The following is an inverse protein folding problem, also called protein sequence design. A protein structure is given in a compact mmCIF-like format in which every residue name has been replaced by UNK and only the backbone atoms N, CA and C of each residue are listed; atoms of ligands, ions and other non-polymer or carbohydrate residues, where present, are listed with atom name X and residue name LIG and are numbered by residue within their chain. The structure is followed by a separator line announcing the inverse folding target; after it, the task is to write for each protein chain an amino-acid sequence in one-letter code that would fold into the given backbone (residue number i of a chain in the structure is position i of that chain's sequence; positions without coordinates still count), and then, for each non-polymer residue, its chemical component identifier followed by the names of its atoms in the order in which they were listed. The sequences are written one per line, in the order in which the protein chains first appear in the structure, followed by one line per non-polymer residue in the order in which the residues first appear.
data_IF_547459067474
#
_entry.id   IF_547459067474
#
_cell.length_a   1.000
_cell.length_b   1.000
_cell.length_c   1.000
_cell.angle_alpha   90.00
_cell.angle_beta   90.00
_cell.angle_gamma   90.00
#
_symmetry.space_group_name_H-M   'P 1'
#
loop_
_entity.id
_entity.type
_entity.pdbx_description
1 polymer ?
#
# COMPACT_ATOMS: atom_id res chain seq x y z
N UNK A 1 -4.01 13.47 -3.58
CA UNK A 1 -2.88 11.78 -3.33
C UNK A 1 -2.54 11.69 -2.35
N UNK A 2 -3.38 10.83 -1.37
CA UNK A 2 -2.52 10.42 -0.10
C UNK A 2 -0.99 10.13 0.01
N UNK A 3 0.00 10.75 -1.02
CA UNK A 3 1.46 10.63 -0.94
C UNK A 3 1.87 11.48 -0.10
N UNK A 4 1.29 12.69 0.54
CA UNK A 4 1.71 14.20 1.33
C UNK A 4 1.92 13.97 2.49
N UNK A 5 1.46 12.67 3.32
CA UNK A 5 1.47 12.40 4.34
C UNK A 5 3.07 11.27 4.93
N UNK A 6 2.71 11.10 3.70
CA UNK A 6 4.73 10.06 4.08
C UNK A 6 5.62 10.77 3.64
N UNK A 7 5.59 12.46 4.11
CA UNK A 7 6.83 12.78 4.23
C UNK A 7 7.72 12.56 5.28
N UNK A 8 7.30 13.02 6.56
CA UNK A 8 8.49 12.78 7.73
C UNK A 8 9.16 11.33 8.15
N UNK A 9 8.51 10.57 7.30
CA UNK A 9 9.49 9.42 7.25
C UNK A 9 10.64 8.80 6.34
N UNK A 10 11.08 9.90 5.48
CA UNK A 10 12.10 9.79 4.50
C UNK A 10 13.79 9.49 5.29
N UNK A 11 13.92 8.89 5.30
CA UNK A 11 15.88 8.58 6.09
C UNK A 11 15.97 7.01 6.92
N UNK A 12 14.87 6.40 7.40
CA UNK A 12 15.39 5.57 8.43
C UNK A 12 15.70 3.93 7.50
N UNK A 13 14.85 3.92 6.60
CA UNK A 13 14.23 2.53 6.07
C UNK A 13 14.05 2.84 4.53
N UNK A 14 14.29 2.23 3.29
CA UNK A 14 13.97 2.31 2.30
C UNK A 14 12.59 2.69 1.64
N UNK A 15 12.57 3.97 0.97
CA UNK A 15 10.81 4.46 0.68
C UNK A 15 10.36 3.18 0.17
N UNK A 16 9.13 2.71 0.52
CA UNK A 16 7.96 1.56 0.58
C UNK A 16 7.25 2.09 -0.88
N UNK A 17 7.79 2.91 -2.04
CA UNK A 17 7.42 3.22 -2.73
C UNK A 17 6.83 1.59 -3.76
N UNK A 18 7.16 0.94 -2.93
CA UNK A 18 7.17 -0.55 -3.66
C UNK A 18 5.73 -1.18 -3.73
N UNK A 19 5.02 -0.67 -2.04
CA UNK A 19 3.86 -1.49 -2.11
C UNK A 19 3.15 -1.19 -3.01
N UNK A 20 2.36 0.06 -2.97
CA UNK A 20 1.55 0.56 -3.85
C UNK A 20 1.80 0.68 -5.30
N UNK A 21 3.26 0.39 -5.92
CA UNK A 21 3.28 -0.36 -7.44
C UNK A 21 3.16 -1.50 -7.53
N UNK A 22 3.39 -2.40 -6.25
CA UNK A 22 3.21 -4.25 -6.56
C UNK A 22 2.05 -4.39 -6.20
N UNK A 23 0.85 -3.46 -5.28
CA UNK A 23 -0.93 -3.96 -4.96
C UNK A 23 -1.66 -3.38 -6.33
N UNK A 24 -0.83 -2.23 -6.84
CA UNK A 24 -1.50 -1.55 -8.08
C UNK A 24 -1.32 -2.67 -9.87
N UNK A 25 0.07 -3.12 -9.90
CA UNK A 25 0.66 -4.20 -10.87
C UNK A 25 -0.40 -5.52 -11.03
N UNK A 26 -0.42 -6.20 -9.07
CA UNK A 26 -1.38 -7.29 -8.93
C UNK A 26 -2.76 -7.10 -8.82
N UNK A 27 -2.92 -5.81 -8.69
CA UNK A 27 -4.87 -5.52 -9.33
C UNK A 27 -4.63 -5.97 -10.86
N UNK A 28 -4.19 -4.85 -11.65
CA UNK A 28 -3.87 -4.89 -13.07
C UNK A 28 -4.12 -6.19 -14.06
N UNK A 29 -2.90 -6.68 -13.25
CA UNK A 29 -2.57 -8.12 -13.79
C UNK A 29 -3.93 -9.32 -13.80
N UNK A 30 -5.19 -8.57 -13.08
CA UNK A 30 -6.73 -9.90 -12.61
C UNK A 30 -7.24 -9.18 -13.32
N UNK A 31 -7.29 -7.70 -13.08
CA UNK A 31 -8.74 -7.08 -13.96
C UNK A 31 -8.29 -6.52 -15.39
N UNK A 32 -7.40 -6.92 -15.93
CA UNK A 32 -6.82 -7.18 -17.28
C UNK A 32 -7.43 -8.11 -17.77
N UNK A 33 -7.76 -9.30 -17.56
CA UNK A 33 -7.94 -10.65 -17.84
C UNK A 33 -9.47 -10.81 -18.06
N UNK A 34 -10.16 -10.93 -19.14
CA UNK A 34 -11.07 -11.50 -19.90
C UNK A 34 -12.15 -12.72 -19.22
N UNK A 35 -11.79 -13.49 -18.19
CA UNK A 35 -12.48 -14.31 -17.63
C UNK A 35 -11.61 -15.11 -16.20
N UNK A 36 -11.25 -14.41 -15.33
CA UNK A 36 -10.31 -14.63 -13.94
C UNK A 36 -11.52 -15.62 -13.42
N UNK A 37 -10.65 -17.38 -12.91
CA UNK A 37 -11.16 -17.77 -12.31
C UNK A 37 -11.75 -17.51 -10.82
N UNK A 38 -12.91 -17.48 -10.45
CA UNK A 38 -13.20 -17.49 -9.03
C UNK A 38 -11.96 -16.94 -7.87
N UNK A 39 -11.21 -18.62 -7.87
CA UNK A 39 -10.37 -18.34 -6.99
C UNK A 39 -9.00 -17.64 -7.16
N UNK A 40 -8.72 -17.23 -8.07
CA UNK A 40 -7.37 -15.80 -8.90
C UNK A 40 -8.04 -14.89 -8.32
N UNK A 41 -9.55 -14.61 -8.71
CA UNK A 41 -10.47 -13.43 -7.91
C UNK A 41 -9.70 -12.85 -6.27
N UNK A 42 -10.75 -14.03 -5.52
CA UNK A 42 -10.53 -14.03 -3.83
C UNK A 42 -8.90 -14.26 -3.84
N UNK A 43 -7.59 -14.90 -4.40
CA UNK A 43 -6.47 -14.35 -3.87
C UNK A 43 -6.13 -13.11 -3.94
N UNK A 44 -6.56 -12.41 -5.47
CA UNK A 44 -6.33 -10.92 -5.58
C UNK A 44 -6.46 -10.18 -4.74
N UNK A 45 -8.01 -10.32 -3.90
CA UNK A 45 -8.65 -9.53 -3.00
C UNK A 45 -7.83 -9.44 -1.59
N UNK A 46 -7.64 -10.80 -1.46
CA UNK A 46 -6.98 -11.36 -0.47
C UNK A 46 -5.50 -10.41 -0.42
N UNK A 47 -4.68 -10.39 -1.51
CA UNK A 47 -3.17 -9.70 -1.60
C UNK A 47 -3.60 -8.08 -1.55
N UNK A 48 -4.62 -7.89 -1.70
CA UNK A 48 -4.97 -6.04 -1.90
C UNK A 48 -5.52 -6.20 -0.34
N UNK A 49 -6.04 -6.26 0.35
CA UNK A 49 -6.73 -6.24 1.87
C UNK A 49 -4.93 -6.42 2.55
N UNK A 50 -3.76 -7.45 1.88
CA UNK A 50 -2.44 -7.46 2.73
C UNK A 50 -1.59 -6.18 2.10
N UNK A 51 -1.86 -5.58 1.72
CA UNK A 51 -1.25 -4.26 1.24
C UNK A 51 -1.58 -3.41 2.24
N UNK A 52 -2.86 -3.10 2.27
CA UNK A 52 -3.40 -2.29 3.08
C UNK A 52 -3.19 -2.06 4.35
N UNK A 53 -3.23 -3.62 5.26
CA UNK A 53 -3.06 -3.63 6.37
C UNK A 53 -1.44 -3.86 6.73
N UNK A 54 0.28 -4.00 5.81
CA UNK A 54 1.07 -3.44 6.03
C UNK A 54 1.24 -1.94 6.05
N UNK A 55 0.57 -1.34 5.21
CA UNK A 55 0.25 -0.15 5.08
C UNK A 55 0.02 1.02 6.29
N UNK A 56 -1.04 -0.02 7.31
CA UNK A 56 -1.53 0.12 8.12
C UNK A 56 -0.53 -0.14 9.56
N UNK A 57 0.00 -0.82 9.86
CA UNK A 57 1.30 -0.85 10.20
C UNK A 57 2.34 -0.32 10.20
N UNK A 58 2.58 0.06 8.89
CA UNK A 58 3.68 1.27 8.55
C UNK A 58 3.32 2.46 9.25
N UNK A 59 2.33 2.91 9.45
CA UNK A 59 1.69 4.28 9.60
C UNK A 59 1.41 4.48 11.00
N UNK A 60 1.30 2.96 11.79
CA UNK A 60 1.23 3.37 13.19
C UNK A 60 2.77 2.78 14.28
N UNK A 61 3.76 2.15 13.12
CA UNK A 61 5.39 2.32 13.57
C UNK A 61 5.86 3.59 13.30
N UNK A 62 5.18 4.55 12.70
CA UNK A 62 5.96 5.80 12.19
C UNK A 62 5.93 6.94 13.50
N UNK A 63 7.24 7.50 14.23
CA UNK A 63 6.99 8.41 15.35
C UNK A 63 6.62 9.66 14.76
N UNK A 64 5.45 10.23 14.49
CA UNK A 64 4.78 11.26 14.10
C UNK A 64 5.43 12.05 15.17
N UNK A 65 6.77 13.53 14.64
CA UNK A 65 6.84 14.20 15.27
C UNK A 65 5.66 15.74 16.12
N UNK A 66 5.60 15.77 17.09
CA UNK A 66 4.30 16.94 17.29
C UNK A 66 4.54 18.24 16.35
N UNK A 67 3.93 18.65 15.84
CA UNK A 67 4.25 19.88 14.68
C UNK A 67 2.89 20.48 14.26
N UNK A 68 1.78 21.22 14.98
CA UNK A 68 0.66 21.42 14.80
C UNK A 68 0.70 22.85 15.34
N UNK A 69 1.81 23.65 14.21
CA UNK A 69 1.95 25.20 14.34
C UNK A 69 2.54 25.78 13.06
N UNK A 70 1.18 25.72 12.33
CA UNK A 70 0.23 26.84 12.14
C UNK A 70 -1.22 26.61 11.51
#
# INVERSE_FOLDING_TARGET
MIDGLHEPFCGSQKKPQTYRKQARQSYLSIAKQKSPKRKKVRKAIRKQWGYVGRISIIWRSCPVHPGLND
#
